data_IF_877133271599
#
_entry.id   IF_877133271599
#
_cell.length_a   1.000
_cell.length_b   1.000
_cell.length_c   1.000
_cell.angle_alpha   90.00
_cell.angle_beta   90.00
_cell.angle_gamma   90.00
#
_symmetry.space_group_name_H-M   'P 1'
#
loop_
_entity.id
_entity.type
_entity.pdbx_description
1 polymer ?
#
# COMPACT_ATOMS: atom_id res chain seq x y z
N UNK A 1 21.12 3.64 5.68
CA UNK A 1 19.75 4.81 6.31
C UNK A 1 18.79 3.96 5.06
N UNK A 2 18.44 3.58 3.51
CA UNK A 2 16.96 2.99 3.17
C UNK A 2 16.53 2.20 3.61
N UNK A 3 17.08 1.28 3.82
CA UNK A 3 16.61 -0.25 5.18
C UNK A 3 16.16 0.07 6.60
N UNK A 4 16.78 1.27 7.34
CA UNK A 4 15.91 0.81 8.32
C UNK A 4 14.51 2.39 8.53
N UNK A 5 14.81 3.36 7.32
CA UNK A 5 14.22 4.23 7.32
C UNK A 5 12.90 3.19 6.31
N UNK A 6 13.05 2.09 6.02
CA UNK A 6 11.92 1.53 5.76
C UNK A 6 11.13 0.78 6.37
N UNK A 7 12.28 0.05 7.10
CA UNK A 7 11.25 -0.93 8.28
C UNK A 7 11.54 0.28 9.51
N UNK A 8 11.81 1.57 9.78
CA UNK A 8 10.76 2.60 10.45
C UNK A 8 9.38 2.28 10.39
N UNK A 9 9.08 3.16 9.60
CA UNK A 9 7.93 3.33 8.83
C UNK A 9 6.90 2.21 9.10
N UNK A 10 7.30 1.37 8.15
CA UNK A 10 6.23 -0.08 8.30
C UNK A 10 6.44 -1.13 9.55
N UNK A 11 7.66 -1.22 9.93
CA UNK A 11 7.62 -2.09 11.13
C UNK A 11 7.24 -1.28 12.70
N UNK A 12 8.17 -0.43 12.76
CA UNK A 12 7.80 0.82 14.36
C UNK A 12 6.51 1.43 14.00
N UNK A 13 6.04 2.24 13.35
CA UNK A 13 4.93 2.79 13.44
C UNK A 13 3.76 1.96 13.68
N UNK A 14 3.81 1.35 12.57
CA UNK A 14 2.44 0.42 11.95
C UNK A 14 2.14 -0.86 12.96
N UNK A 15 2.74 -1.27 13.51
CA UNK A 15 2.94 -2.57 14.76
C UNK A 15 2.99 -2.14 16.32
N UNK A 16 4.16 -1.34 16.20
CA UNK A 16 3.52 -1.03 17.77
C UNK A 16 2.35 0.24 18.23
N UNK A 17 1.97 1.11 16.78
CA UNK A 17 0.54 1.49 17.24
C UNK A 17 -1.01 0.02 17.01
N UNK A 18 -0.75 -0.95 16.13
CA UNK A 18 -1.65 -2.09 16.40
C UNK A 18 -1.18 -2.83 17.75
N UNK A 19 -0.36 -2.44 18.01
CA UNK A 19 0.11 -3.49 19.72
C UNK A 19 -0.80 -2.88 20.58
N UNK A 20 -0.14 -1.37 20.74
CA UNK A 20 -0.72 -0.73 21.39
C UNK A 20 -2.02 -0.92 21.51
N UNK A 21 -2.94 -0.52 20.30
CA UNK A 21 -4.27 -0.57 20.60
C UNK A 21 -5.02 -1.31 20.84
N UNK A 22 -4.33 -2.70 20.26
CA UNK A 22 -5.34 -3.74 21.11
C UNK A 22 -4.99 -4.01 22.62
N UNK A 23 -3.77 -3.26 23.50
CA UNK A 23 -3.94 -3.63 24.37
C UNK A 23 -4.51 -2.66 25.12
N UNK A 24 -5.08 -1.63 24.47
CA UNK A 24 -5.89 -0.45 25.52
C UNK A 24 -7.41 -1.05 24.60
N UNK A 25 -8.22 -1.44 23.64
CA UNK A 25 -9.21 -1.62 23.34
C UNK A 25 -9.77 -2.64 24.07
N UNK A 26 -10.89 -3.51 23.81
CA UNK A 26 -11.50 -4.41 23.99
C UNK A 26 -12.52 -4.71 22.80
N UNK A 27 -12.64 -5.91 22.56
CA UNK A 27 -12.96 -6.74 21.58
C UNK A 27 -14.48 -5.60 21.01
N UNK A 28 -15.71 -5.32 21.65
CA UNK A 28 -16.44 -4.20 21.64
C UNK A 28 -16.12 -3.01 20.76
N UNK A 29 -15.02 -2.92 22.30
CA UNK A 29 -15.02 -1.24 21.57
C UNK A 29 -14.28 -1.34 19.80
N UNK A 30 -13.05 -2.19 19.67
CA UNK A 30 -12.35 -1.86 18.58
C UNK A 30 -12.82 -1.90 17.41
N UNK A 31 -14.31 -2.60 17.57
CA UNK A 31 -15.50 -2.18 15.95
C UNK A 31 -15.75 -1.03 16.17
N UNK A 32 -16.01 0.22 16.93
CA UNK A 32 -16.02 1.20 16.71
C UNK A 32 -14.86 1.87 16.61
N UNK A 33 -14.29 1.97 17.33
CA UNK A 33 -12.49 2.54 17.08
C UNK A 33 -11.50 2.45 16.52
N UNK A 34 -11.48 1.53 15.65
CA UNK A 34 -10.09 1.21 14.61
C UNK A 34 -10.90 1.05 13.32
N UNK A 35 -12.42 1.76 12.77
CA UNK A 35 -12.50 2.53 11.61
C UNK A 35 -12.40 4.01 11.73
N UNK A 36 -12.06 4.50 12.84
CA UNK A 36 -11.75 5.73 13.47
C UNK A 36 -10.31 6.25 12.95
N UNK A 37 -9.51 5.29 13.44
CA UNK A 37 -8.55 5.29 13.26
C UNK A 37 -7.36 5.52 11.76
N UNK A 38 -8.02 4.30 11.00
CA UNK A 38 -8.02 4.87 9.77
C UNK A 38 -8.26 5.78 9.13
N UNK A 39 -9.37 6.70 9.39
CA UNK A 39 -9.89 7.70 8.82
C UNK A 39 -9.08 8.99 9.70
N UNK A 40 -8.32 8.89 11.13
CA UNK A 40 -7.39 10.01 11.37
C UNK A 40 -6.00 9.90 10.91
N UNK A 41 -5.87 8.92 10.50
CA UNK A 41 -4.43 8.49 9.36
C UNK A 41 -4.38 8.98 8.00
N UNK A 42 -6.08 8.95 7.70
CA UNK A 42 -6.23 9.52 6.36
C UNK A 42 -5.49 11.61 6.46
N UNK A 43 -6.49 11.85 7.49
CA UNK A 43 -5.70 12.96 8.06
C UNK A 43 -4.59 13.48 8.01
N UNK A 44 -3.65 12.68 8.52
CA UNK A 44 -2.16 12.77 8.48
C UNK A 44 -1.58 12.51 7.69
N UNK A 45 -1.96 12.06 6.29
CA UNK A 45 -1.07 11.77 5.40
C UNK A 45 -1.85 13.23 4.33
N UNK A 46 -3.00 13.64 4.40
CA UNK A 46 -3.13 14.92 3.88
C UNK A 46 -2.10 15.89 4.60
N UNK A 47 -2.21 16.19 5.70
CA UNK A 47 -1.50 17.12 6.83
C UNK A 47 0.09 16.85 6.07
N UNK A 48 0.82 15.68 5.94
CA UNK A 48 2.08 15.28 5.77
C UNK A 48 2.48 15.49 4.13
N UNK A 49 0.91 15.91 3.03
CA UNK A 49 1.46 16.35 1.82
C UNK A 49 1.07 18.01 1.89
N UNK A 50 0.97 18.41 2.67
CA UNK A 50 0.31 19.46 2.70
C UNK A 50 1.92 20.56 3.49
N UNK A 51 2.28 19.73 4.32
CA UNK A 51 3.28 20.45 4.87
C UNK A 51 4.39 20.09 3.89
N UNK A 52 4.72 19.18 3.41
CA UNK A 52 5.79 18.84 2.47
C UNK A 52 5.46 19.97 1.20
N UNK A 53 4.31 20.40 0.66
CA UNK A 53 4.45 21.41 -0.17
C UNK A 53 4.70 22.83 0.41
N UNK A 54 4.07 22.96 1.55
CA UNK A 54 4.50 24.51 1.84
C UNK A 54 6.24 24.54 2.13
N UNK A 55 6.96 23.37 3.14
CA UNK A 55 8.48 23.32 2.62
C UNK A 55 9.02 23.51 1.76
N UNK A 56 8.98 23.12 0.53
CA UNK A 56 9.54 22.61 -0.49
C UNK A 56 8.92 24.11 -1.07
N UNK A 57 8.37 24.82 -0.90
CA UNK A 57 7.81 26.66 -1.39
C UNK A 57 8.48 27.95 -0.58
N UNK A 58 8.63 27.17 0.56
CA UNK A 58 9.44 28.48 1.92
C UNK A 58 10.90 28.04 1.87
N UNK A 59 11.21 26.52 1.37
CA UNK A 59 12.95 26.73 1.22
C UNK A 59 13.74 27.52 -0.20
N UNK A 60 14.21 28.27 0.03
CA UNK A 60 14.82 29.11 -0.92
C UNK A 60 15.60 27.99 -1.88
N UNK A 61 16.67 26.96 -1.15
CA UNK A 61 17.09 25.72 -1.94
C UNK A 61 16.74 24.66 -1.81
N UNK A 62 16.99 23.50 -2.37
CA UNK A 62 16.26 21.96 -1.86
C UNK A 62 16.94 21.81 -0.60
N UNK A 63 18.73 21.92 -0.38
CA UNK A 63 19.15 21.97 0.86
C UNK A 63 17.87 22.18 2.40
N UNK A 64 17.51 23.59 2.01
CA UNK A 64 17.19 24.46 2.90
C UNK A 64 15.88 23.15 3.34
N UNK A 65 14.88 23.21 2.09
CA UNK A 65 13.69 22.42 1.67
C UNK A 65 13.67 21.13 2.83
N UNK A 66 14.91 20.19 2.28
CA UNK A 66 14.94 19.06 3.21
C UNK A 66 15.14 19.08 4.44
N UNK A 67 15.86 20.36 4.75
CA UNK A 67 16.11 20.82 6.47
C UNK A 67 14.66 20.76 7.21
N UNK A 68 13.94 21.72 6.38
CA UNK A 68 12.42 21.93 6.97
C UNK A 68 11.95 20.45 7.22
N UNK A 69 11.88 19.81 5.92
CA UNK A 69 11.22 18.57 5.99
C UNK A 69 11.58 17.57 6.94
N UNK A 70 13.17 17.40 7.48
CA UNK A 70 14.01 16.50 8.26
C UNK A 70 13.66 16.86 9.77
N UNK A 71 13.41 18.44 10.03
CA UNK A 71 13.09 18.97 10.89
C UNK A 71 11.43 18.62 11.48
N UNK A 72 10.96 18.43 10.28
CA UNK A 72 9.03 18.59 11.15
C UNK A 72 9.15 17.01 11.46
N UNK A 73 9.64 15.82 10.53
CA UNK A 73 9.91 14.62 11.12
C UNK A 73 10.17 14.70 12.52
N UNK A 74 11.53 14.98 12.91
CA UNK A 74 12.22 15.22 14.12
C UNK A 74 10.97 15.07 14.98
N UNK A 75 10.00 16.51 14.88
CA UNK A 75 9.28 17.34 15.60
C UNK A 75 8.37 16.23 16.21
N UNK A 76 7.46 15.85 15.33
CA UNK A 76 6.58 14.82 15.31
C UNK A 76 6.87 13.45 15.96
N UNK A 77 8.36 13.06 15.76
CA UNK A 77 8.61 11.84 16.41
C UNK A 77 8.75 12.23 18.05
N UNK A 78 9.13 13.67 18.61
CA UNK A 78 8.87 14.07 20.09
C UNK A 78 8.12 14.24 20.36
N UNK A 79 7.14 14.80 19.32
CA UNK A 79 5.35 14.74 19.81
C UNK A 79 4.89 13.79 20.60
N UNK A 80 5.01 12.58 19.09
CA UNK A 80 5.15 11.21 19.42
C UNK A 80 5.24 10.42 21.01
N UNK A 81 6.49 10.91 20.87
CA UNK A 81 6.85 10.54 22.35
C UNK A 81 6.56 10.84 22.97
N UNK A 82 6.14 12.28 23.71
CA UNK A 82 5.33 12.62 24.14
C UNK A 82 4.09 11.99 24.98
N UNK A 83 3.08 12.19 23.81
CA UNK A 83 1.96 11.57 23.56
C UNK A 83 1.88 10.12 23.95
N UNK A 84 2.67 9.14 24.31
CA UNK A 84 3.47 7.79 24.48
C UNK A 84 3.16 7.67 26.10
N UNK A 85 4.50 8.49 26.38
CA UNK A 85 4.60 8.80 27.52
C UNK A 85 3.12 9.50 28.98
N UNK A 86 2.59 10.27 28.03
CA UNK A 86 1.47 10.72 28.78
C UNK A 86 -0.05 9.39 28.42
N UNK A 87 0.08 9.15 27.44
CA UNK A 87 -0.84 8.03 27.71
C UNK A 87 -0.31 6.73 28.55
N UNK A 88 0.93 6.30 28.97
CA UNK A 88 1.52 5.07 29.61
C UNK A 88 1.14 5.75 31.07
N UNK A 89 1.03 7.13 31.06
CA UNK A 89 1.77 7.64 32.49
C UNK A 89 0.92 8.00 33.33
N UNK A 90 -0.27 8.64 32.62
CA UNK A 90 -0.89 9.22 32.99
C UNK A 90 -2.54 9.25 32.61
N UNK A 91 -2.91 7.79 31.98
CA UNK A 91 -4.22 8.34 31.03
C UNK A 91 -4.57 6.57 31.26
N UNK A 92 -3.59 5.40 31.02
CA UNK A 92 -4.02 4.19 30.87
C UNK A 92 -3.25 3.52 32.02
N UNK A 93 -2.09 3.76 32.43
CA UNK A 93 -1.22 3.12 33.82
C UNK A 93 -0.83 2.07 32.67
N UNK A 94 0.85 1.95 33.52
CA UNK A 94 2.03 1.25 33.13
C UNK A 94 1.50 0.07 33.03
N UNK A 95 0.87 -0.57 34.11
CA UNK A 95 0.36 -1.86 34.48
C UNK A 95 -0.35 -2.88 33.16
N UNK A 96 -1.39 -1.88 32.78
CA UNK A 96 -2.28 -2.28 31.49
C UNK A 96 -1.46 -2.31 30.25
N UNK A 97 -0.16 -1.47 29.75
CA UNK A 97 0.60 -1.46 28.33
C UNK A 97 1.59 -2.61 28.87
N UNK A 98 2.23 -2.62 30.15
CA UNK A 98 3.45 -3.63 30.33
C UNK A 98 2.74 -5.03 30.94
N UNK A 99 1.63 -5.02 31.45
CA UNK A 99 1.07 -6.43 32.56
C UNK A 99 1.34 -7.40 31.56
N UNK A 100 0.58 -7.41 30.25
CA UNK A 100 0.48 -8.37 29.32
C UNK A 100 1.85 -9.49 28.86
N UNK A 101 3.40 -9.22 29.84
CA UNK A 101 4.14 -10.08 29.27
C UNK A 101 3.71 -11.36 29.88
N UNK A 102 2.96 -11.79 30.68
CA UNK A 102 2.73 -12.96 31.06
C UNK A 102 1.70 -14.34 30.24
N UNK A 103 1.16 -13.50 29.23
CA UNK A 103 0.63 -14.57 28.19
C UNK A 103 1.50 -15.10 27.52
N UNK A 104 2.25 -16.10 27.23
CA UNK A 104 3.68 -16.67 26.52
C UNK A 104 3.77 -16.08 25.27
N UNK A 105 4.92 -16.03 25.35
CA UNK A 105 5.94 -16.08 24.10
C UNK A 105 5.32 -17.24 23.05
N UNK A 106 4.14 -17.50 22.27
CA UNK A 106 4.50 -18.25 21.04
C UNK A 106 5.33 -17.32 20.11
N UNK A 107 5.88 -18.35 19.89
CA UNK A 107 7.03 -18.42 18.79
C UNK A 107 6.36 -17.60 18.00
N UNK A 108 7.22 -16.55 17.61
CA UNK A 108 6.84 -16.02 16.39
C UNK A 108 7.08 -16.81 15.09
N UNK A 109 6.65 -17.54 13.79
CA UNK A 109 7.48 -18.26 13.30
C UNK A 109 8.30 -17.28 12.27
N UNK A 110 9.84 -18.11 12.13
CA UNK A 110 11.00 -17.56 11.55
C UNK A 110 10.33 -17.51 9.83
N UNK A 111 10.81 -16.39 9.36
CA UNK A 111 10.21 -16.21 7.72
C UNK A 111 10.14 -17.35 7.29
N UNK A 112 11.14 -18.30 6.91
CA UNK A 112 11.10 -19.76 6.44
C UNK A 112 9.98 -20.60 6.91
N UNK A 113 9.65 -20.55 8.57
CA UNK A 113 8.49 -21.43 9.23
C UNK A 113 7.26 -20.45 8.60
N UNK A 114 6.86 -18.92 8.37
CA UNK A 114 6.32 -18.83 7.69
C UNK A 114 5.65 -19.04 6.72
N UNK A 115 7.00 -18.95 5.33
CA UNK A 115 6.83 -18.87 3.99
C UNK A 115 6.16 -20.70 4.19
N UNK A 116 6.72 -21.84 4.78
CA UNK A 116 6.61 -23.18 4.65
C UNK A 116 4.63 -23.34 5.13
N UNK A 117 4.52 -22.88 6.38
CA UNK A 117 2.88 -22.47 6.47
C UNK A 117 2.42 -21.90 5.64
N UNK A 118 2.54 -20.54 4.95
CA UNK A 118 1.92 -20.00 3.90
C UNK A 118 1.02 -21.11 2.73
N UNK A 119 2.20 -21.82 2.58
CA UNK A 119 2.54 -22.95 1.14
C UNK A 119 1.65 -24.24 1.64
N UNK A 120 1.83 -24.48 3.25
CA UNK A 120 0.68 -25.50 3.26
C UNK A 120 -0.54 -25.22 3.57
N UNK A 121 -1.11 -24.69 3.19
CA UNK A 121 -2.58 -24.02 3.41
C UNK A 121 -2.87 -23.47 2.11
N UNK A 122 -3.61 -24.23 1.10
CA UNK A 122 -4.13 -23.40 0.00
C UNK A 122 -5.31 -22.37 -0.05
N UNK A 123 -5.58 -21.86 0.89
CA UNK A 123 -6.57 -20.98 1.48
C UNK A 123 -5.43 -19.93 1.48
N UNK A 124 -4.66 -19.97 2.48
CA UNK A 124 -3.94 -18.90 3.03
C UNK A 124 -2.97 -18.46 1.74
N UNK A 125 -2.24 -19.76 1.27
CA UNK A 125 -1.28 -18.97 -0.17
C UNK A 125 -2.26 -18.33 -0.95
N UNK A 126 -3.90 -18.87 -1.21
CA UNK A 126 -4.74 -17.68 -1.95
C UNK A 126 -4.68 -16.22 -1.44
N UNK A 127 -4.97 -16.27 -0.12
CA UNK A 127 -4.94 -14.75 0.37
C UNK A 127 -3.54 -14.26 0.05
N UNK A 128 -1.98 -14.87 0.68
CA UNK A 128 -0.97 -14.33 0.13
C UNK A 128 -0.85 -14.11 -1.49
N UNK A 129 -1.18 -14.63 -1.99
CA UNK A 129 -1.22 -14.76 -3.80
C UNK A 129 -1.50 -13.07 -4.00
N UNK A 130 -3.01 -12.74 -3.84
CA UNK A 130 -3.97 -11.56 -3.57
C UNK A 130 -3.15 -10.42 -2.87
N UNK A 131 -2.07 -10.60 -2.30
CA UNK A 131 -1.26 -9.65 -1.49
C UNK A 131 -0.01 -9.09 -2.28
N UNK A 132 0.54 -10.62 -3.22
CA UNK A 132 1.86 -10.85 -3.84
C UNK A 132 1.51 -9.92 -5.16
N UNK A 133 0.79 -10.40 -5.80
CA UNK A 133 -0.12 -9.50 -6.91
C UNK A 133 -0.79 -7.98 -6.95
N UNK A 134 -1.15 -7.68 -5.61
CA UNK A 134 -1.54 -5.98 -5.46
C UNK A 134 0.06 -5.64 -5.37
N UNK A 135 1.24 -6.13 -4.54
CA UNK A 135 2.15 -5.72 -4.57
C UNK A 135 3.13 -5.43 -5.97
N UNK A 136 3.49 -6.30 -6.38
CA UNK A 136 4.23 -6.47 -7.77
C UNK A 136 3.14 -5.52 -8.86
N UNK A 137 1.82 -5.42 -8.98
CA UNK A 137 0.99 -4.77 -9.92
C UNK A 137 1.22 -3.07 -9.59
N UNK A 138 1.12 -2.61 -8.23
CA UNK A 138 1.31 -1.35 -8.12
C UNK A 138 3.10 -1.16 -7.85
N UNK A 139 4.21 -1.78 -7.58
CA UNK A 139 5.50 -1.83 -7.65
C UNK A 139 5.56 -1.34 -9.84
N UNK A 140 5.75 -1.61 -10.26
CA UNK A 140 5.75 -2.30 -11.64
C UNK A 140 5.30 -0.56 -12.12
N UNK A 141 3.70 -0.14 -12.02
CA UNK A 141 3.19 0.75 -12.18
C UNK A 141 4.14 2.15 -11.61
N UNK A 142 4.15 2.07 -10.14
CA UNK A 142 4.89 3.21 -9.77
C UNK A 142 6.66 3.28 -10.12
N UNK A 143 7.56 2.26 -10.57
CA UNK A 143 8.76 2.25 -10.73
C UNK A 143 8.76 2.90 -12.16
N UNK A 144 8.16 2.48 -13.02
CA UNK A 144 7.65 3.33 -14.30
C UNK A 144 7.52 5.21 -14.15
N UNK A 145 6.54 5.39 -13.09
CA UNK A 145 5.63 6.59 -13.45
C UNK A 145 6.57 7.46 -12.10
N UNK A 146 7.72 6.43 -11.53
CA UNK A 146 8.75 7.98 -11.19
C UNK A 146 9.81 7.94 -11.77
N UNK A 147 10.13 7.17 -12.82
CA UNK A 147 11.18 7.82 -13.58
C UNK A 147 10.60 8.46 -14.02
N UNK A 148 9.63 8.97 -15.14
CA UNK A 148 9.09 9.97 -15.71
C UNK A 148 8.62 11.14 -15.15
N UNK A 149 8.44 10.81 -13.52
CA UNK A 149 8.61 12.17 -12.85
C UNK A 149 9.85 13.18 -13.21
N UNK A 150 11.00 11.92 -12.76
CA UNK A 150 12.61 12.84 -12.90
C UNK A 150 12.75 12.85 -14.43
N UNK A 151 11.87 12.55 -15.21
CA UNK A 151 12.10 13.54 -16.71
C UNK A 151 11.72 14.79 -16.56
N UNK A 152 10.40 14.83 -16.41
CA UNK A 152 9.71 16.37 -16.62
C UNK A 152 9.67 16.92 -15.31
N UNK A 153 10.14 16.53 -14.37
CA UNK A 153 10.23 17.45 -13.15
C UNK A 153 12.09 17.01 -12.99
N UNK A 154 12.84 18.06 -13.20
CA UNK A 154 14.35 17.82 -13.02
C UNK A 154 14.66 18.34 -11.98
N UNK A 155 13.78 19.27 -11.22
CA UNK A 155 14.31 20.19 -9.84
C UNK A 155 13.63 19.03 -8.97
N UNK A 156 14.47 18.62 -8.15
CA UNK A 156 13.95 18.12 -6.56
C UNK A 156 12.69 18.68 -5.73
N UNK A 157 12.68 20.06 -5.81
CA UNK A 157 12.31 20.55 -5.37
C UNK A 157 10.61 20.89 -5.85
N UNK A 158 11.01 20.58 -7.21
CA UNK A 158 9.11 20.38 -8.11
C UNK A 158 8.51 18.51 -7.85
N UNK A 159 9.84 17.46 -8.20
CA UNK A 159 9.40 16.24 -7.46
C UNK A 159 8.48 16.18 -6.33
N UNK A 160 9.05 17.08 -5.01
CA UNK A 160 8.70 16.62 -3.47
C UNK A 160 7.14 17.50 -3.66
N UNK A 161 7.06 18.84 -4.26
CA UNK A 161 5.64 19.41 -4.45
C UNK A 161 4.81 18.29 -4.96
N UNK A 162 4.89 18.12 -5.99
CA UNK A 162 4.28 17.22 -6.61
C UNK A 162 4.60 15.86 -6.06
N UNK A 163 4.73 15.04 -4.84
CA UNK A 163 4.83 14.27 -4.63
C UNK A 163 3.80 14.77 -3.26
N UNK A 164 4.26 15.59 -2.66
CA UNK A 164 2.97 16.49 -1.97
C UNK A 164 1.39 16.39 -1.81
N UNK A 165 1.12 16.81 -3.63
CA UNK A 165 -0.15 16.86 -4.27
C UNK A 165 -0.35 15.57 -3.91
N UNK A 166 0.18 14.57 -4.39
CA UNK A 166 -0.39 12.85 -4.50
C UNK A 166 -0.78 12.56 -3.76
N UNK A 167 0.13 12.72 -2.06
CA UNK A 167 -0.22 12.25 -1.48
C UNK A 167 -1.63 12.72 -0.46
N UNK A 168 -2.02 14.20 -0.73
CA UNK A 168 -3.10 15.04 -0.39
C UNK A 168 -4.37 14.27 -1.37
N UNK A 169 -4.02 14.01 -2.54
CA UNK A 169 -5.55 13.69 -3.40
C UNK A 169 -5.58 12.02 -2.90
N UNK A 170 -4.19 11.29 -2.68
CA UNK A 170 -4.36 9.86 -2.18
C UNK A 170 -5.20 9.92 -0.95
N UNK A 171 -4.81 10.75 0.47
CA UNK A 171 -5.79 11.08 1.52
C UNK A 171 -7.32 11.43 0.76
N UNK A 172 -7.84 12.49 -0.11
CA UNK A 172 -8.93 12.51 -0.09
C UNK A 172 -10.02 11.46 -0.77
N UNK A 173 -9.04 10.87 -1.66
CA UNK A 173 -9.56 9.75 -2.49
C UNK A 173 -9.81 8.94 -1.64
N UNK A 174 -8.67 8.35 -0.82
CA UNK A 174 -9.29 7.53 0.19
C UNK A 174 -10.24 7.42 0.77
N UNK A 175 -10.32 8.37 1.66
CA UNK A 175 -11.44 8.90 2.55
C UNK A 175 -12.96 8.54 1.91
N UNK A 176 -13.10 9.39 0.71
CA UNK A 176 -14.35 9.69 -0.52
C UNK A 176 -14.73 7.36 -0.79
N UNK A 177 -13.42 6.82 -0.90
CA UNK A 177 -13.88 5.20 -1.10
C UNK A 177 -14.54 4.62 -0.62
N UNK A 178 -13.51 5.50 1.14
CA UNK A 178 -13.78 4.38 2.64
C UNK A 178 -15.28 4.70 2.71
N UNK A 179 -15.64 5.88 2.72
CA UNK A 179 -17.45 6.02 2.97
C UNK A 179 -18.36 4.91 1.87
N UNK A 180 -17.59 4.96 0.62
CA UNK A 180 -18.04 4.55 -0.55
C UNK A 180 -17.93 2.68 -0.22
N UNK A 181 -17.38 1.96 -0.06
CA UNK A 181 -16.94 0.56 0.39
C UNK A 181 -17.98 0.40 1.64
N UNK A 182 -18.01 1.27 2.77
CA UNK A 182 -18.78 0.94 3.72
C UNK A 182 -20.22 0.32 3.52
N UNK A 183 -21.07 1.37 2.11
CA UNK A 183 -21.58 0.63 1.40
C UNK A 183 -21.74 -0.71 0.56
N UNK A 184 -20.77 -0.52 0.00
CA UNK A 184 -20.81 -2.11 -0.68
C UNK A 184 -20.68 -3.31 -0.38
N UNK A 185 -20.05 -3.03 0.97
CA UNK A 185 -19.24 -4.05 1.82
C UNK A 185 -20.98 -4.46 2.52
N UNK A 186 -21.89 -3.71 2.82
CA UNK A 186 -22.98 -4.43 3.63
C UNK A 186 -23.83 -5.13 2.75
N UNK A 187 -23.82 -4.69 1.15
CA UNK A 187 -24.77 -4.76 0.39
C UNK A 187 -24.69 -6.16 -0.51
N UNK A 188 -23.69 -6.17 -1.34
CA UNK A 188 -22.77 -6.73 -2.02
C UNK A 188 -21.86 -8.15 -1.61
N UNK A 189 -22.14 -9.30 -2.40
CA UNK A 189 -21.91 -10.68 -1.96
C UNK A 189 -19.93 -10.01 -1.99
N UNK A 190 -19.16 -10.47 -1.49
CA UNK A 190 -17.38 -10.86 -0.94
C UNK A 190 -16.95 -10.59 -2.19
N UNK A 191 -17.38 -11.63 -3.21
CA UNK A 191 -16.74 -12.03 -4.55
C UNK A 191 -16.57 -10.41 -5.23
N UNK A 192 -17.70 -9.77 -5.44
CA UNK A 192 -18.17 -8.46 -6.00
C UNK A 192 -16.92 -7.62 -5.25
N UNK A 193 -16.91 -7.67 -4.00
CA UNK A 193 -15.76 -6.28 -2.88
C UNK A 193 -14.58 -6.40 -3.54
N UNK A 194 -14.44 -7.63 -3.28
CA UNK A 194 -13.26 -8.41 -4.09
C UNK A 194 -12.34 -7.93 -5.35
N UNK A 195 -12.96 -7.57 -5.98
CA UNK A 195 -12.85 -8.18 -7.23
C UNK A 195 -13.00 -6.55 -8.04
N UNK A 196 -13.20 -5.37 -7.43
CA UNK A 196 -13.15 -4.20 -7.81
C UNK A 196 -11.82 -3.39 -7.84
N UNK A 197 -11.02 -3.82 -6.64
CA UNK A 197 -9.74 -3.58 -6.34
C UNK A 197 -8.88 -4.14 -7.78
N UNK A 198 -8.55 -5.35 -8.24
CA UNK A 198 -7.92 -5.61 -9.07
C UNK A 198 -8.72 -4.51 -10.54
N UNK A 199 -9.88 -4.89 -10.89
CA UNK A 199 -10.21 -3.63 -11.86
C UNK A 199 -10.04 -2.48 -11.73
N UNK A 200 -9.93 -1.89 -10.99
CA UNK A 200 -9.89 -0.41 -10.92
C UNK A 200 -8.24 -0.29 -11.25
N UNK A 201 -7.23 -0.94 -10.77
CA UNK A 201 -6.16 -0.95 -10.80
C UNK A 201 -5.61 -1.07 -12.51
N UNK A 202 -6.85 -2.57 -12.86
CA UNK A 202 -5.94 -2.75 -14.80
C UNK A 202 -6.34 -1.94 -15.47
N UNK A 203 -7.73 -1.09 -14.99
CA UNK A 203 -8.22 0.10 -16.20
C UNK A 203 -7.81 1.60 -15.62
N UNK A 204 -6.90 1.46 -14.55
CA UNK A 204 -6.38 2.89 -14.69
C UNK A 204 -4.75 2.11 -14.90
N UNK A 205 -4.43 1.03 -14.92
CA UNK A 205 -3.02 0.87 -15.55
C UNK A 205 -2.32 0.66 -16.44
N UNK A 206 -3.59 -0.40 -17.31
CA UNK A 206 -2.98 -0.60 -18.91
C UNK A 206 -3.30 0.45 -19.64
N UNK A 207 -4.09 1.39 -19.86
CA UNK A 207 -4.04 2.86 -20.29
C UNK A 207 -3.16 3.64 -19.98
N UNK A 208 -2.44 3.75 -18.54
CA UNK A 208 -0.78 4.28 -18.43
C UNK A 208 0.24 3.53 -19.16
N UNK A 209 0.59 2.44 -19.31
CA UNK A 209 1.50 1.62 -20.08
C UNK A 209 0.93 1.74 -21.26
N UNK A 210 0.06 1.88 -22.09
CA UNK A 210 -0.12 2.32 -23.30
C UNK A 210 0.27 3.54 -23.80
N UNK A 211 -0.21 4.67 -22.72
CA UNK A 211 0.16 6.24 -22.82
C UNK A 211 1.80 6.51 -23.09
N UNK A 212 2.42 5.47 -21.94
CA UNK A 212 3.85 5.28 -22.41
C UNK A 212 4.74 4.86 -23.37
N UNK A 213 3.87 3.51 -23.68
CA UNK A 213 4.67 2.75 -24.85
C UNK A 213 4.11 3.43 -25.98
N UNK A 214 3.51 4.29 -26.57
CA UNK A 214 2.90 4.87 -27.38
C UNK A 214 3.08 6.10 -27.86
N UNK A 215 4.12 6.73 -26.81
CA UNK A 215 4.12 8.72 -27.09
C UNK A 215 4.44 9.18 -27.77
N UNK A 216 5.40 8.31 -28.80
CA UNK A 216 5.41 9.21 -30.40
C UNK A 216 4.23 8.75 -31.26
N UNK A 217 3.60 8.12 -31.26
CA UNK A 217 2.33 7.73 -31.75
C UNK A 217 1.36 9.21 -31.51
N UNK A 218 1.16 9.65 -30.43
CA UNK A 218 0.28 10.07 -29.38
C UNK A 218 0.63 11.69 -29.58
N UNK A 219 2.28 11.74 -29.92
CA UNK A 219 2.95 13.26 -29.75
C UNK A 219 2.46 13.40 -31.35
N UNK A 220 2.83 12.54 -32.60
CA UNK A 220 2.57 12.83 -33.96
C UNK A 220 0.98 12.93 -33.95
N UNK A 221 -0.26 12.26 -33.66
CA UNK A 221 -1.51 12.42 -33.86
C UNK A 221 -2.31 13.39 -32.90
N UNK A 222 -1.90 13.80 -31.91
CA UNK A 222 -2.63 15.46 -31.78
C UNK A 222 -1.53 16.62 -31.76
N UNK A 223 -0.74 16.24 -33.43
CA UNK A 223 0.27 17.39 -33.09
C UNK A 223 0.54 18.10 -31.89
N UNK A 224 1.42 17.67 -30.38
CA UNK A 224 1.64 17.98 -29.50
C UNK A 224 3.41 18.00 -29.60
N UNK A 225 3.85 17.92 -28.83
CA UNK A 225 5.22 17.92 -28.15
C UNK A 225 5.24 16.52 -27.81
N UNK A 226 6.78 15.97 -27.42
CA UNK A 226 6.82 14.72 -26.74
C UNK A 226 6.86 15.53 -25.27
N UNK A 227 6.97 16.46 -24.89
CA UNK A 227 7.05 16.65 -23.47
C UNK A 227 5.54 16.70 -22.63
N UNK A 228 4.63 17.63 -23.66
CA UNK A 228 3.44 17.58 -22.98
C UNK A 228 2.63 16.02 -23.15
N UNK A 229 2.51 14.97 -24.24
CA UNK A 229 2.76 14.09 -23.70
C UNK A 229 3.11 12.87 -22.70
N UNK A 230 4.36 13.69 -22.31
CA UNK A 230 5.03 12.80 -21.20
C UNK A 230 4.62 13.38 -19.70
N UNK A 231 4.36 14.74 -19.60
CA UNK A 231 3.40 15.42 -18.67
C UNK A 231 2.03 14.81 -18.70
N UNK A 232 1.42 14.85 -19.57
CA UNK A 232 0.15 13.98 -19.27
C UNK A 232 0.33 12.13 -18.66
N UNK A 233 1.30 11.48 -19.22
CA UNK A 233 1.85 10.08 -18.74
C UNK A 233 2.02 10.80 -16.80
N UNK A 234 2.60 11.37 -16.77
CA UNK A 234 2.30 11.67 -15.20
C UNK A 234 1.40 11.85 -14.55
N UNK A 235 0.67 12.64 -15.01
CA UNK A 235 -0.85 13.03 -14.26
C UNK A 235 -1.37 11.54 -14.49
N UNK A 236 -1.44 11.04 -15.57
CA UNK A 236 -2.33 9.76 -15.34
C UNK A 236 -1.87 8.45 -14.39
N UNK A 237 -0.41 8.57 -14.24
CA UNK A 237 0.17 7.29 -13.35
C UNK A 237 0.29 8.40 -12.23
N UNK A 238 0.02 9.33 -11.75
CA UNK A 238 -0.52 9.98 -10.54
C UNK A 238 -1.81 9.62 -10.04
N UNK A 239 -2.89 9.48 -11.25
CA UNK A 239 -4.21 9.01 -10.58
C UNK A 239 -4.47 7.62 -11.05
N UNK A 240 -3.58 6.96 -11.10
CA UNK A 240 -3.56 5.51 -10.97
C UNK A 240 -3.01 5.02 -9.72
N UNK A 241 -1.82 5.91 -9.22
CA UNK A 241 -1.22 5.89 -7.98
C UNK A 241 -2.45 5.94 -7.13
N UNK A 242 -2.72 6.72 -6.78
CA UNK A 242 -4.26 8.25 -6.05
C UNK A 242 -4.89 6.80 -6.17
N UNK A 243 -5.87 6.55 -7.21
CA UNK A 243 -7.26 5.20 -6.45
C UNK A 243 -6.38 4.55 -6.49
N UNK A 244 -4.73 3.59 -6.84
CA UNK A 244 -4.74 2.38 -6.68
C UNK A 244 -4.45 2.40 -4.89
N UNK A 245 -4.09 3.12 -4.32
CA UNK A 245 -4.17 3.60 -2.52
C UNK A 245 -5.21 3.08 -2.16
N UNK A 246 -6.28 4.21 -2.49
CA UNK A 246 -7.49 4.74 -2.33
C UNK A 246 -8.54 3.26 -2.07
N UNK A 247 -8.24 2.38 -3.35
CA UNK A 247 -8.97 1.37 -3.11
C UNK A 247 -8.22 0.11 -2.90
N UNK A 248 -7.26 -0.02 -2.27
CA UNK A 248 -6.64 -0.47 -1.25
C UNK A 248 -7.02 -0.57 0.29
N UNK A 249 -6.59 0.58 0.43
CA UNK A 249 -7.42 0.74 1.78
C UNK A 249 -9.25 0.67 2.02
N UNK A 250 -9.78 1.03 1.36
CA UNK A 250 -11.03 0.90 1.20
C UNK A 250 -11.69 -0.31 0.57
N UNK A 251 -11.15 -1.38 -0.30
CA UNK A 251 -11.83 -2.45 -0.41
C UNK A 251 -10.76 -3.56 -0.31
N UNK A 252 -9.53 -3.67 -1.02
CA UNK A 252 -8.44 -4.52 -0.52
C UNK A 252 -8.69 -5.40 0.61
N UNK A 253 -7.95 -4.37 1.63
CA UNK A 253 -7.67 -4.42 3.13
C UNK A 253 -9.34 -4.89 3.76
N UNK A 254 -9.90 -4.42 3.85
CA UNK A 254 -11.81 -4.86 4.16
C UNK A 254 -11.80 -6.46 4.00
N UNK A 255 -11.32 -6.76 2.11
CA UNK A 255 -12.19 -7.84 2.01
C UNK A 255 -11.04 -8.71 1.95
N UNK A 256 -9.63 -8.66 2.50
CA UNK A 256 -8.45 -9.49 2.51
C UNK A 256 -9.06 -9.79 4.16
N UNK A 257 -9.27 -8.79 4.97
CA UNK A 257 -9.56 -9.41 6.75
C UNK A 257 -10.89 -10.06 6.65
N UNK A 258 -11.85 -9.68 6.00
CA UNK A 258 -13.08 -10.74 5.88
C UNK A 258 -12.54 -12.07 5.70
N UNK A 259 -11.91 -12.48 4.54
CA UNK A 259 -10.97 -14.04 4.17
C UNK A 259 -10.60 -14.20 5.37
N UNK A 260 -9.98 -13.72 6.45
CA UNK A 260 -9.64 -14.44 7.50
C UNK A 260 -10.14 -14.84 8.20
N UNK A 261 -11.52 -14.64 8.38
CA UNK A 261 -13.06 -14.94 8.66
C UNK A 261 -13.04 -16.34 9.47
N UNK A 262 -13.17 -17.01 8.62
CA UNK A 262 -13.78 -18.78 8.22
C UNK A 262 -11.86 -19.89 8.94
N UNK A 263 -11.37 -19.16 9.11
CA UNK A 263 -9.90 -19.40 9.49
C UNK A 263 -10.18 -20.34 11.09
N UNK A 264 -9.47 -21.44 11.14
CA UNK A 264 -9.59 -22.14 12.85
C UNK A 264 -8.52 -20.69 12.85
N UNK A 265 -8.88 -20.81 14.82
CA UNK A 265 -7.97 -19.39 15.21
C UNK A 265 -6.08 -19.92 14.97
N UNK A 266 -5.99 -21.26 15.35
CA UNK A 266 -4.15 -21.24 14.64
C UNK A 266 -4.15 -21.18 13.70
N UNK A 267 -4.65 -21.26 12.36
CA UNK A 267 -4.55 -20.69 10.58
C UNK A 267 -4.47 -19.46 10.99
N UNK A 268 -5.24 -18.63 11.38
CA UNK A 268 -5.55 -17.64 11.67
C UNK A 268 -4.88 -16.76 11.72
N UNK A 269 -4.01 -17.23 13.62
CA UNK A 269 -3.37 -16.52 13.65
C UNK A 269 -2.15 -16.40 13.29
N UNK A 270 -1.14 -17.46 12.40
CA UNK A 270 0.31 -17.90 12.24
C UNK A 270 -0.09 -17.54 10.56
N UNK A 271 -1.06 -17.75 10.05
CA UNK A 271 -1.53 -17.68 8.45
C UNK A 271 -1.62 -16.16 8.31
N UNK A 272 -2.41 -15.46 9.03
CA UNK A 272 -2.66 -13.83 8.99
C UNK A 272 -1.38 -13.48 8.77
N UNK A 273 -0.58 -13.15 10.14
CA UNK A 273 0.84 -13.09 10.32
C UNK A 273 1.61 -13.48 8.70
N UNK A 274 1.73 -14.43 8.24
CA UNK A 274 2.89 -15.37 7.54
C UNK A 274 2.31 -14.54 6.35
N UNK A 275 1.02 -14.44 6.03
CA UNK A 275 0.91 -13.73 4.44
C UNK A 275 0.66 -12.25 4.26
N UNK A 276 0.68 -11.54 5.33
CA UNK A 276 0.52 -9.92 5.28
C UNK A 276 2.04 -9.91 5.08
N UNK A 277 2.84 -10.09 6.06
CA UNK A 277 4.28 -9.55 6.14
C UNK A 277 5.25 -10.32 4.90
N UNK A 278 5.03 -11.55 4.44
CA UNK A 278 5.70 -12.24 3.34
C UNK A 278 4.83 -11.63 2.60
N UNK A 279 3.55 -11.81 2.04
CA UNK A 279 3.21 -11.30 0.79
C UNK A 279 3.24 -10.36 0.68
N UNK A 280 2.96 -8.94 1.76
CA UNK A 280 3.56 -7.43 1.36
C UNK A 280 4.60 -7.52 0.71
N UNK A 281 5.65 -8.03 1.50
CA UNK A 281 7.41 -8.32 1.07
C UNK A 281 7.64 -8.23 -0.35
N UNK A 282 7.16 -9.85 -0.40
CA UNK A 282 7.43 -10.70 -1.66
C UNK A 282 6.73 -10.21 -3.21
N UNK A 283 5.64 -8.83 -2.99
CA UNK A 283 4.60 -8.09 -3.66
C UNK A 283 5.62 -7.11 -4.05
N UNK A 284 6.21 -6.30 -2.95
CA UNK A 284 6.84 -4.98 -3.66
C UNK A 284 8.25 -5.66 -3.98
N UNK A 285 9.18 -6.53 -3.30
CA UNK A 285 10.07 -6.75 -3.89
C UNK A 285 10.03 -7.74 -5.52
N UNK A 286 8.99 -8.77 -5.56
CA UNK A 286 8.87 -9.15 -6.67
C UNK A 286 8.84 -8.22 -7.86
N UNK A 287 7.70 -7.13 -7.26
CA UNK A 287 8.11 -5.72 -8.82
C UNK A 287 9.66 -5.18 -8.91
N UNK A 288 10.13 -5.17 -7.70
CA UNK A 288 11.42 -4.56 -7.89
C UNK A 288 12.60 -5.57 -8.49
N UNK A 289 12.64 -6.65 -8.26
CA UNK A 289 13.46 -7.38 -9.16
C UNK A 289 13.28 -7.31 -10.37
N UNK A 290 11.59 -7.77 -10.58
CA UNK A 290 11.48 -8.00 -12.29
C UNK A 290 11.62 -6.75 -12.88
N UNK A 291 11.75 -5.23 -12.48
CA UNK A 291 12.22 -4.15 -13.28
C UNK A 291 14.22 -3.94 -12.91
N UNK A 292 14.49 -4.45 -11.77
CA UNK A 292 15.93 -5.16 -11.99
C UNK A 292 16.92 -5.72 -12.73
N UNK A 293 15.90 -7.14 -12.74
CA UNK A 293 16.78 -7.94 -13.56
C UNK A 293 16.42 -7.61 -15.68
N UNK A 294 14.86 -6.98 -15.74
CA UNK A 294 15.06 -6.43 -16.95
C UNK A 294 16.06 -5.25 -17.12
N UNK A 295 16.22 -4.50 -15.75
CA UNK A 295 17.67 -3.00 -16.64
C UNK A 295 18.85 -4.02 -16.59
N UNK A 296 18.97 -4.88 -16.28
CA UNK A 296 20.43 -5.62 -15.85
C UNK A 296 21.15 -6.75 -17.46
N UNK A 297 19.80 -7.39 -17.77
CA UNK A 297 19.69 -8.02 -18.66
C UNK A 297 19.88 -7.57 -19.88
N UNK A 298 19.20 -6.12 -20.19
CA UNK A 298 19.02 -5.15 -21.30
C UNK A 298 19.39 -3.84 -21.32
N UNK A 299 21.30 -4.27 -21.33
CA UNK A 299 21.97 -3.05 -21.18
C UNK A 299 21.65 -1.96 -21.85
N UNK A 300 22.14 -0.92 -21.24
CA UNK A 300 21.77 0.74 -21.74
C UNK A 300 19.67 0.88 -22.20
N UNK A 301 19.41 -0.13 -21.00
CA UNK A 301 17.38 0.14 -20.97
C UNK A 301 17.36 1.12 -20.18
N UNK A 302 16.08 1.80 -20.46
CA UNK A 302 15.52 2.62 -19.28
C UNK A 302 14.29 2.15 -18.90
N UNK A 303 13.87 2.14 -17.36
CA UNK A 303 12.62 2.03 -16.99
C UNK A 303 11.35 2.05 -18.49
N UNK A 304 11.18 3.37 -19.23
CA UNK A 304 10.71 3.58 -19.41
C UNK A 304 10.39 3.18 -21.09
N UNK A 305 11.87 2.67 -21.69
CA UNK A 305 11.78 1.76 -22.82
C UNK A 305 11.54 0.17 -22.37
N UNK A 306 11.36 -0.22 -21.21
CA UNK A 306 10.70 -1.29 -20.86
C UNK A 306 9.63 -1.26 -20.86
N UNK A 307 8.37 -0.34 -20.93
CA UNK A 307 7.40 -0.38 -20.57
C UNK A 307 6.67 -0.86 -20.95
N UNK A 308 6.36 -1.76 -22.43
CA UNK A 308 5.90 -2.13 -22.98
C UNK A 308 5.97 -3.63 -22.81
N UNK A 309 6.94 -4.31 -22.33
CA UNK A 309 7.49 -5.64 -21.98
C UNK A 309 6.63 -5.20 -20.22
N UNK A 310 7.45 -4.59 -19.58
CA UNK A 310 6.42 -4.49 -18.21
C UNK A 310 4.97 -4.71 -18.41
N UNK A 311 4.37 -3.91 -19.36
CA UNK A 311 2.82 -3.84 -19.34
C UNK A 311 2.23 -5.43 -19.43
N UNK A 312 2.95 -6.14 -20.46
CA UNK A 312 2.68 -7.58 -20.52
C UNK A 312 2.68 -8.50 -19.23
N UNK A 313 3.74 -8.41 -18.42
CA UNK A 313 3.97 -8.68 -17.29
C UNK A 313 3.01 -8.00 -16.17
N UNK A 314 2.58 -7.27 -16.17
CA UNK A 314 1.67 -6.44 -15.64
C UNK A 314 -0.25 -6.90 -15.64
N UNK A 315 -0.06 -7.19 -16.88
CA UNK A 315 -1.56 -7.56 -17.50
C UNK A 315 -1.40 -9.29 -17.06
N UNK A 316 -0.56 -10.01 -17.05
CA UNK A 316 -0.41 -11.64 -16.56
C UNK A 316 -0.68 -11.43 -15.28
N UNK A 317 0.16 -10.69 -14.37
CA UNK A 317 -0.61 -10.37 -13.07
C UNK A 317 -1.63 -10.42 -12.63
N UNK A 318 -2.16 -9.08 -13.33
CA UNK A 318 -3.46 -9.35 -13.26
C UNK A 318 -4.89 -9.93 -13.54
N UNK A 319 -4.48 -10.92 -14.86
CA UNK A 319 -5.14 -12.56 -14.94
C UNK A 319 -4.68 -13.54 -13.92
N UNK A 320 -3.63 -13.31 -13.33
CA UNK A 320 -3.11 -14.49 -12.03
C UNK A 320 -4.27 -13.95 -11.18
N UNK A 321 -4.60 -12.82 -10.73
CA UNK A 321 -4.66 -11.82 -9.60
C UNK A 321 -6.57 -12.20 -9.75
N UNK A 322 -7.07 -12.28 -10.61
CA UNK A 322 -8.45 -12.36 -11.35
C UNK A 322 -8.59 -14.24 -10.85
N UNK A 323 -8.35 -14.60 -11.59
CA UNK A 323 -7.80 -16.11 -11.13
C UNK A 323 -7.82 -16.70 -9.82
N UNK A 324 -7.28 -15.75 -8.64
CA UNK A 324 -6.75 -16.28 -7.22
C UNK A 324 -8.35 -15.84 -6.99
N UNK A 325 -8.95 -14.40 -7.10
CA UNK A 325 -10.13 -13.90 -6.08
C UNK A 325 -11.07 -14.76 -6.46
N UNK A 326 -11.44 -15.48 -8.09
CA UNK A 326 -12.25 -16.12 -8.33
C UNK A 326 -12.50 -17.48 -7.56
N UNK A 327 -10.82 -18.51 -7.59
CA UNK A 327 -10.84 -19.53 -6.43
C UNK A 327 -10.79 -19.46 -5.05
N UNK A 328 -10.56 -18.43 -4.66
CA UNK A 328 -10.59 -17.98 -2.75
C UNK A 328 -12.26 -17.68 -2.86
N UNK A 329 -12.92 -16.99 -3.82
CA UNK A 329 -14.38 -17.15 -3.56
C UNK A 329 -15.00 -18.39 -3.42
N UNK A 330 -14.32 -19.64 -4.27
CA UNK A 330 -15.25 -20.83 -4.09
C UNK A 330 -14.47 -21.85 -2.58
N UNK A 331 -13.71 -21.60 -2.30
CA UNK A 331 -12.88 -22.20 -0.49
C UNK A 331 -14.06 -20.99 0.24
N UNK A 332 -14.14 -19.64 0.13
CA UNK A 332 -14.71 -19.30 1.19
C UNK A 332 -16.07 -19.29 1.39
N UNK A 333 -16.43 -19.80 0.41
CA UNK A 333 -18.50 -20.22 0.32
C UNK A 333 -18.37 -21.47 1.26
N UNK A 334 -17.49 -22.64 0.40
CA UNK A 334 -17.38 -23.93 1.46
C UNK A 334 -16.83 -23.61 2.81
N UNK A 335 -16.06 -23.21 2.64
CA UNK A 335 -15.26 -22.65 4.81
C UNK A 335 -16.43 -22.12 5.51
N UNK A 336 -17.36 -20.91 4.95
CA UNK A 336 -18.20 -20.06 5.30
C UNK A 336 -19.82 -21.31 5.58
N UNK A 337 -20.02 -22.28 4.69
CA UNK A 337 -20.97 -22.76 4.81
C UNK A 337 -21.04 -23.95 6.01
N UNK A 338 -19.47 -24.45 6.10
CA UNK A 338 -19.28 -25.69 6.85
C UNK A 338 -19.27 -25.03 8.12
N UNK A 339 -19.22 -23.71 8.34
CA UNK A 339 -19.23 -23.06 10.33
C UNK A 339 -20.37 -22.65 10.38
N UNK A 340 -21.61 -23.19 10.24
CA UNK A 340 -22.85 -23.31 10.83
C UNK A 340 -23.70 -24.57 11.24
#
# INVERSE_FOLDING_TARGET
FYVLAEFWGSMMLSLMFWQLANQIYSINDAKKFYSLFGFVGQIGLFSAGSFMMLFTKTGTTWQTSLHYITSSILLSGILLSIALFVLGNYLVGNDTINGTQTKSKKKKPGLVESLKYVFSSKYIGLIALLVICYGISINLVEGVWKKLIQIVYPDPKDISNFGGKVQMYTALATFTAMLASSFVLRIFSWRTAAIITPIIILITGVPFFIFVSYKGWFANTLDVTSATILFFAVIFGATQNVLSKAIKYSFFDPTKEMAYIPLDEELKAKGKAAADVIGGRLGKSGGAIIQWSMLSFITGSTLVSLAPILSIIFVVVMCIWFIAVIKLNKEFKIKSSGSN
#
